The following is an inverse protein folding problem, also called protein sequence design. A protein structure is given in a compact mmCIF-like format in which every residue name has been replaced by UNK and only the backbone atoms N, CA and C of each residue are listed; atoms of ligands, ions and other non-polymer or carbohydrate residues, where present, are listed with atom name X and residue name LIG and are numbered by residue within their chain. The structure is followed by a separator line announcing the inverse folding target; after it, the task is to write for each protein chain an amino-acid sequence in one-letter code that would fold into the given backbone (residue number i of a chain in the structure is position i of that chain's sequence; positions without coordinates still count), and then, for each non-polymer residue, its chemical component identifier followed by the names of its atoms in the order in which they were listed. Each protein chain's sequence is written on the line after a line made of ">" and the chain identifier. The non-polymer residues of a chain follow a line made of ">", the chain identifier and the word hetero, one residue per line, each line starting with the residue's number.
data_IF_805172236142
#
_entry.id   IF_805172236142
#
_cell.length_a   1.000
_cell.length_b   1.000
_cell.length_c   1.000
_cell.angle_alpha   90.00
_cell.angle_beta   90.00
_cell.angle_gamma   90.00
#
_symmetry.space_group_name_H-M   'P 1'
#
loop_
_entity.id
_entity.type
_entity.pdbx_description
1 polymer ?
#
# COMPACT_ATOMS: atom_id res chain seq x y z
N UNK A 1 3.92 14.04 -1.03
CA UNK A 1 2.86 12.94 -0.04
C UNK A 1 4.72 12.67 0.23
N UNK A 2 4.82 12.85 1.74
CA UNK A 2 6.40 12.46 2.65
C UNK A 2 5.83 11.27 3.56
N UNK A 3 6.49 10.64 4.16
CA UNK A 3 6.19 9.98 5.26
C UNK A 3 5.78 10.69 6.43
N UNK A 4 4.59 10.45 6.98
CA UNK A 4 3.44 11.04 8.07
C UNK A 4 2.92 12.09 7.73
N UNK A 5 2.92 12.52 6.52
CA UNK A 5 2.11 13.80 6.46
C UNK A 5 0.35 13.15 6.36
N UNK A 6 0.27 12.14 6.13
CA UNK A 6 -0.83 11.78 6.97
C UNK A 6 -1.67 11.83 8.22
N UNK A 7 -1.03 11.77 9.35
CA UNK A 7 -0.86 12.16 11.24
C UNK A 7 -1.66 13.28 10.83
N UNK A 8 -1.43 14.05 9.84
CA UNK A 8 -1.39 15.66 10.27
C UNK A 8 -3.58 15.91 10.16
N UNK A 9 -3.61 14.93 9.64
CA UNK A 9 -5.31 14.36 8.99
C UNK A 9 -6.03 13.40 10.08
N UNK A 10 -5.79 12.70 10.67
CA UNK A 10 -5.73 12.21 12.13
C UNK A 10 -5.73 13.17 13.52
N UNK A 11 -4.70 13.67 13.53
CA UNK A 11 -4.37 14.57 15.23
C UNK A 11 -4.78 15.93 14.68
N UNK A 12 -5.21 16.65 15.30
CA UNK A 12 -5.03 18.13 15.75
C UNK A 12 -3.75 18.61 16.46
N UNK A 13 -2.62 18.53 16.08
CA UNK A 13 -1.67 18.61 16.26
C UNK A 13 -1.30 19.76 17.58
N UNK A 14 -0.56 19.73 18.37
CA UNK A 14 -0.21 20.59 19.33
C UNK A 14 1.24 20.66 18.83
N UNK A 15 1.22 21.59 19.38
CA UNK A 15 3.27 22.03 19.08
C UNK A 15 3.00 22.87 17.98
N UNK A 16 4.26 22.38 17.20
CA UNK A 16 4.96 22.44 15.89
C UNK A 16 3.86 22.06 15.03
N UNK A 17 2.80 21.34 15.36
CA UNK A 17 1.72 21.23 14.49
C UNK A 17 0.63 21.79 14.62
N UNK A 18 0.19 22.77 14.96
CA UNK A 18 -0.59 24.30 15.53
C UNK A 18 -0.58 25.19 14.02
N UNK A 19 0.72 25.27 13.89
CA UNK A 19 1.29 26.07 12.60
C UNK A 19 0.62 25.91 11.44
N UNK A 20 0.42 24.10 11.15
CA UNK A 20 0.13 23.78 10.17
C UNK A 20 -1.46 23.04 10.13
N UNK A 21 -2.36 24.21 10.58
CA UNK A 21 -3.92 23.69 10.30
C UNK A 21 -4.44 24.22 8.82
N UNK A 22 -5.04 23.38 8.56
CA UNK A 22 -5.54 23.16 7.04
C UNK A 22 -6.62 24.40 7.08
N UNK A 23 -6.20 25.15 6.31
CA UNK A 23 -7.19 26.20 5.92
C UNK A 23 -7.45 26.02 4.89
N UNK A 24 -7.26 25.23 3.74
CA UNK A 24 -7.46 24.91 2.71
C UNK A 24 -8.90 23.86 2.58
N UNK A 25 -10.08 24.00 1.80
CA UNK A 25 -11.29 23.16 1.79
C UNK A 25 -10.74 21.90 1.16
N UNK A 26 -9.62 21.81 0.46
CA UNK A 26 -9.53 20.20 -0.01
C UNK A 26 -8.68 19.42 1.57
N UNK A 27 -8.17 19.91 2.15
CA UNK A 27 -7.29 19.26 2.95
C UNK A 27 -8.36 19.09 4.25
N UNK A 28 -9.16 19.97 4.27
CA UNK A 28 -10.24 19.91 5.14
C UNK A 28 -11.28 18.42 4.80
N UNK A 29 -11.37 18.14 3.58
CA UNK A 29 -12.48 17.51 2.98
C UNK A 29 -11.77 16.13 3.49
N UNK A 30 -10.25 15.86 2.79
CA UNK A 30 -9.60 14.43 3.58
C UNK A 30 -9.77 14.68 4.90
N UNK A 31 -9.41 15.27 5.38
CA UNK A 31 -9.48 15.38 6.67
C UNK A 31 -10.52 14.31 7.28
N UNK A 32 -11.25 15.23 7.28
CA UNK A 32 -13.01 14.54 7.47
C UNK A 32 -13.14 13.48 6.94
N UNK A 33 -12.72 12.43 5.80
CA UNK A 33 -13.04 11.83 5.12
C UNK A 33 -12.21 10.66 5.86
N UNK A 34 -10.77 10.81 6.10
CA UNK A 34 -10.21 9.97 6.58
C UNK A 34 -10.24 9.56 8.22
N UNK A 35 -10.66 10.42 8.96
CA UNK A 35 -11.00 10.43 10.33
C UNK A 35 -12.69 9.39 10.62
N UNK A 36 -13.52 9.83 9.08
CA UNK A 36 -14.98 8.89 9.29
C UNK A 36 -14.53 7.27 8.77
N UNK A 37 -13.52 7.44 7.85
CA UNK A 37 -13.27 6.20 7.34
C UNK A 37 -12.37 4.68 8.34
N UNK A 38 -11.55 5.82 8.99
CA UNK A 38 -10.90 4.76 10.37
C UNK A 38 -11.82 4.46 11.82
N UNK A 39 -13.14 5.99 12.23
CA UNK A 39 -13.79 5.43 12.77
C UNK A 39 -14.98 4.37 11.95
N UNK A 40 -15.23 4.32 11.12
CA UNK A 40 -16.42 2.75 10.21
C UNK A 40 -15.86 1.86 10.62
N UNK A 41 -13.79 1.54 10.30
CA UNK A 41 -13.41 0.60 10.16
C UNK A 41 -13.19 -0.04 11.85
N UNK A 42 -13.09 0.86 12.72
CA UNK A 42 -12.69 0.66 14.71
C UNK A 42 -14.22 0.00 14.49
N UNK A 43 -15.58 0.90 14.50
CA UNK A 43 -16.86 0.47 14.26
C UNK A 43 -17.31 -0.95 14.03
N UNK A 44 -17.35 -1.05 12.61
CA UNK A 44 -17.72 -2.69 12.05
C UNK A 44 -16.87 -2.98 11.36
N UNK A 45 -15.34 -3.03 11.39
CA UNK A 45 -14.62 -3.73 10.41
C UNK A 45 -14.58 -3.35 8.52
N UNK A 46 -15.37 -2.08 8.73
CA UNK A 46 -15.31 -1.22 7.05
C UNK A 46 -15.01 -0.49 7.13
N UNK A 47 -14.35 0.25 6.46
CA UNK A 47 -14.20 1.61 5.98
C UNK A 47 -15.55 2.59 5.67
N UNK A 48 -16.05 1.36 4.44
CA UNK A 48 -17.41 2.27 4.18
C UNK A 48 -18.34 1.47 4.23
N UNK A 49 -19.25 1.30 5.60
CA UNK A 49 -20.30 0.15 5.52
C UNK A 49 -21.59 0.53 4.55
N UNK A 50 -21.42 1.46 4.15
CA UNK A 50 -22.95 1.73 3.25
C UNK A 50 -22.21 3.08 2.59
N UNK A 51 -23.02 3.52 1.22
CA UNK A 51 -22.69 4.48 0.45
C UNK A 51 -22.72 6.07 0.58
N UNK A 52 -22.78 6.03 2.13
CA UNK A 52 -22.73 7.47 2.34
C UNK A 52 -21.57 8.23 2.00
N UNK A 53 -20.85 7.93 1.64
CA UNK A 53 -19.67 8.27 1.50
C UNK A 53 -19.29 8.52 -0.38
N UNK A 54 -19.60 8.12 -1.14
CA UNK A 54 -19.86 8.33 -2.04
C UNK A 54 -19.21 7.45 -2.72
N UNK A 55 -18.51 6.52 -2.46
CA UNK A 55 -17.70 5.36 -2.90
C UNK A 55 -17.11 4.30 -1.84
N UNK A 56 -16.76 3.00 -1.96
CA UNK A 56 -16.98 2.16 -1.33
C UNK A 56 -14.88 1.88 -1.67
N UNK A 57 -14.98 1.93 -0.56
CA UNK A 57 -13.62 1.01 -0.33
C UNK A 57 -13.57 -0.65 -0.30
N UNK A 58 -13.30 -1.21 -1.40
CA UNK A 58 -13.20 -2.85 -1.33
C UNK A 58 -12.30 -3.33 -0.56
N UNK A 59 -12.28 -4.62 -0.06
CA UNK A 59 -10.88 -5.30 0.35
C UNK A 59 -10.23 -6.06 -0.95
N UNK A 60 -8.79 -5.63 -0.83
CA UNK A 60 -8.10 -6.30 -1.85
C UNK A 60 -8.04 -7.87 -1.93
N UNK A 61 -7.75 -8.50 -2.77
CA UNK A 61 -7.62 -9.32 -3.64
C UNK A 61 -6.17 -9.72 -3.95
N UNK A 62 -5.68 -11.45 -4.04
CA UNK A 62 -4.31 -11.58 -4.37
C UNK A 62 -3.91 -11.92 -6.13
N UNK A 63 -5.75 -11.92 -6.53
CA UNK A 63 -6.00 -11.71 -7.92
C UNK A 63 -6.00 -10.71 -8.95
N UNK A 64 -6.51 -9.44 -7.77
CA UNK A 64 -6.95 -8.54 -8.58
C UNK A 64 -6.04 -7.11 -6.91
N UNK A 65 -4.83 -7.12 -7.23
CA UNK A 65 -5.03 -5.88 -5.95
C UNK A 65 -5.13 -4.42 -6.57
N UNK A 66 -5.71 -4.46 -5.36
CA UNK A 66 -6.87 -2.77 -5.55
C UNK A 66 -6.01 -2.31 -3.88
N UNK A 67 -6.26 -0.55 -4.26
CA UNK A 67 -6.30 0.12 -3.20
C UNK A 67 -7.02 1.46 -3.38
N UNK A 68 -7.26 1.99 -2.16
CA UNK A 68 -8.14 3.28 -1.94
C UNK A 68 -6.86 4.44 -2.73
N UNK A 69 -6.49 5.01 -3.62
CA UNK A 69 -6.27 6.26 -3.62
C UNK A 69 -7.27 7.40 -2.79
N UNK A 70 -6.56 7.79 -1.93
CA UNK A 70 -7.51 8.90 -0.87
C UNK A 70 -6.64 10.12 -1.33
N UNK A 71 -7.63 10.94 -1.92
CA UNK A 71 -7.04 12.51 -2.09
C UNK A 71 -8.09 13.35 -1.92
N UNK A 72 -8.52 14.27 -2.36
CA UNK A 72 -9.79 15.60 -2.62
C UNK A 72 -10.95 14.60 -3.60
N UNK A 73 -10.55 13.57 -4.77
CA UNK A 73 -11.35 12.78 -4.81
C UNK A 73 -11.50 11.13 -4.85
N UNK A 74 -11.69 10.59 -3.80
CA UNK A 74 -11.43 9.25 -3.61
C UNK A 74 -11.57 8.01 -4.72
N UNK A 75 -11.15 7.48 -5.17
CA UNK A 75 -11.31 6.17 -5.67
C UNK A 75 -10.28 5.05 -6.35
N UNK A 76 -11.16 3.67 -6.14
CA UNK A 76 -10.12 2.64 -6.17
C UNK A 76 -9.38 2.44 -7.44
N UNK A 77 -7.67 2.24 -7.46
CA UNK A 77 -7.19 1.66 -8.36
C UNK A 77 -6.22 0.88 -8.48
N UNK A 78 -6.03 0.12 -9.34
CA UNK A 78 -5.11 -0.94 -9.32
C UNK A 78 -3.80 -0.89 -8.62
N UNK A 79 -3.25 -1.93 -7.82
CA UNK A 79 -2.00 -1.58 -7.53
C UNK A 79 -0.71 -1.96 -8.66
N UNK A 80 0.42 -0.93 -8.82
CA UNK A 80 0.87 -1.05 -9.41
C UNK A 80 2.79 -1.58 -9.33
N UNK A 81 2.60 -1.77 -8.10
CA UNK A 81 3.92 -2.57 -7.49
C UNK A 81 4.16 -3.61 -7.52
N UNK A 82 3.39 -4.85 -8.61
CA UNK A 82 3.46 -5.85 -8.55
C UNK A 82 5.20 -6.41 -9.07
N UNK A 83 5.65 -5.68 -10.35
CA UNK A 83 6.96 -6.14 -10.38
C UNK A 83 8.28 -5.52 -9.27
N UNK A 84 7.66 -4.59 -8.76
CA UNK A 84 8.60 -4.30 -7.40
C UNK A 84 8.52 -5.13 -6.52
N UNK A 85 7.58 -5.48 -5.90
CA UNK A 85 7.24 -6.51 -5.24
C UNK A 85 7.68 -7.96 -5.76
N UNK A 86 7.86 -8.50 -7.16
CA UNK A 86 8.73 -9.90 -7.71
C UNK A 86 9.70 -9.67 -7.48
N UNK A 87 10.59 -8.81 -7.66
CA UNK A 87 11.96 -8.33 -7.74
C UNK A 87 12.25 -8.69 -6.03
N UNK A 88 11.82 -7.76 -5.30
CA UNK A 88 12.63 -7.86 -3.89
C UNK A 88 11.87 -9.23 -3.27
N UNK A 89 11.15 -9.96 -3.72
CA UNK A 89 10.43 -11.32 -3.04
C UNK A 89 11.34 -12.59 -3.96
N UNK A 90 11.98 -12.27 -4.85
CA UNK A 90 12.86 -13.01 -5.97
C UNK A 90 14.13 -12.63 -5.27
N UNK A 91 14.72 -12.17 -4.34
CA UNK A 91 16.15 -11.85 -3.83
C UNK A 91 16.49 -13.30 -2.72
N UNK A 92 17.41 -13.80 -3.23
CA UNK A 92 17.57 -15.29 -2.41
C UNK A 92 18.26 -14.90 -1.25
N UNK A 93 17.73 -13.54 -0.56
CA UNK A 93 17.87 -13.61 0.97
C UNK A 93 17.14 -14.77 1.57
N UNK A 94 17.88 -14.79 3.32
CA UNK A 94 17.33 -15.79 4.20
C UNK A 94 15.79 -15.99 4.40
N UNK A 95 15.32 -14.79 4.61
CA UNK A 95 13.84 -14.23 4.90
C UNK A 95 13.11 -15.06 4.02
N UNK A 96 13.42 -14.44 2.15
CA UNK A 96 12.70 -14.97 1.19
C UNK A 96 12.90 -16.80 1.06
N UNK A 97 13.80 -17.27 1.44
CA UNK A 97 13.96 -18.40 1.98
C UNK A 97 12.93 -19.49 2.34
N UNK A 98 12.66 -18.91 4.12
CA UNK A 98 11.83 -19.04 4.60
C UNK A 98 10.12 -18.62 4.31
N UNK A 99 9.99 -17.25 4.06
CA UNK A 99 8.88 -16.75 3.58
C UNK A 99 8.59 -17.21 1.98
N UNK A 100 9.18 -17.84 1.04
CA UNK A 100 8.77 -18.68 -0.66
C UNK A 100 9.36 -19.75 -0.50
N UNK A 101 9.09 -20.87 0.17
CA UNK A 101 10.07 -22.12 0.21
C UNK A 101 9.40 -22.84 -1.31
N UNK A 102 8.92 -22.57 -1.49
CA UNK A 102 8.05 -22.74 -3.60
C UNK A 102 8.84 -22.38 -4.55
N UNK A 103 9.73 -21.08 -4.39
CA UNK A 103 10.16 -20.37 -4.78
C UNK A 103 11.81 -20.27 -5.03
N UNK A 104 12.43 -22.11 -4.50
CA UNK A 104 13.82 -21.99 -5.01
C UNK A 104 13.97 -21.85 -6.11
N UNK A 105 15.77 -20.77 -6.15
CA UNK A 105 16.43 -20.69 -7.23
C UNK A 105 17.10 -22.01 -7.23
N UNK A 106 16.79 -22.69 -8.47
CA UNK A 106 17.95 -23.82 -9.19
C UNK A 106 18.80 -22.99 -9.65
N UNK A 107 19.69 -22.72 -9.24
CA UNK A 107 21.24 -22.24 -10.13
C UNK A 107 20.83 -23.14 -11.55
N UNK A 108 20.75 -22.38 -12.28
CA UNK A 108 20.88 -22.80 -14.19
C UNK A 108 22.29 -23.17 -13.54
N UNK A 109 22.95 -23.80 -14.12
CA UNK A 109 24.53 -24.36 -14.29
C UNK A 109 24.39 -24.38 -15.30
N UNK A 110 25.74 -23.12 -15.81
CA UNK A 110 26.14 -22.82 -16.68
C UNK A 110 27.28 -23.68 -17.13
N UNK A 111 26.50 -24.94 -18.35
CA UNK A 111 27.19 -26.05 -18.73
C UNK A 111 28.20 -25.53 -19.25
N UNK A 112 29.54 -25.68 -18.73
CA UNK A 112 30.90 -25.44 -19.39
C UNK A 112 30.86 -26.11 -20.29
N UNK A 113 30.89 -25.81 -21.78
CA UNK A 113 31.15 -26.54 -22.66
C UNK A 113 32.47 -26.94 -22.99
N UNK A 114 32.76 -27.91 -22.20
CA UNK A 114 34.12 -28.21 -22.28
C UNK A 114 34.49 -28.82 -23.72
N UNK A 115 35.42 -27.49 -24.43
CA UNK A 115 36.26 -28.28 -25.89
C UNK A 115 37.38 -28.37 -25.67
N UNK A 116 37.30 -29.59 -25.22
CA UNK A 116 38.18 -29.85 -25.25
C UNK A 116 38.56 -31.19 -26.75
N UNK A 117 39.33 -31.09 -26.90
CA UNK A 117 39.94 -32.08 -28.39
C UNK A 117 39.39 -32.92 -29.19
N UNK A 118 39.97 -32.23 -30.53
CA UNK A 118 40.12 -33.29 -31.67
C UNK A 118 40.42 -32.07 -32.60
#
# INVERSE_FOLDING_TARGET
>A
VSHADDLLYLFSGGGVWTALNFSIPDDLHVRDLFTQLWFNFAATGSPTPDDSLGFIWSPTTPSAPYHLNLNSKPSMVPDSHSEMMEFWTSLPTKENLILYPEREVTPKMEEKETREEL
#
